data_IF_470080730127
#
_entry.id   IF_470080730127
#
_cell.length_a   1.000
_cell.length_b   1.000
_cell.length_c   1.000
_cell.angle_alpha   90.00
_cell.angle_beta   90.00
_cell.angle_gamma   90.00
#
_symmetry.space_group_name_H-M   'P 1'
#
loop_
_entity.id
_entity.type
_entity.pdbx_description
1 polymer ?
#
# COMPACT_ATOMS: atom_id res chain seq x y z
N UNK A 1 23.34 5.93 4.33
CA UNK A 1 23.21 5.01 3.05
C UNK A 1 21.93 4.46 2.64
N UNK A 2 20.74 5.30 2.88
CA UNK A 2 19.21 5.30 2.48
C UNK A 2 18.51 6.20 1.71
N UNK A 3 19.17 6.54 0.69
CA UNK A 3 18.08 8.09 0.29
C UNK A 3 18.73 7.79 -1.85
N UNK A 4 17.76 6.69 -2.20
CA UNK A 4 17.71 6.50 -3.72
C UNK A 4 16.19 5.63 -4.06
N UNK A 5 15.01 5.33 -3.31
CA UNK A 5 13.92 4.74 -3.50
C UNK A 5 12.91 5.63 -2.95
N UNK A 6 11.83 6.33 -3.44
CA UNK A 6 10.69 6.34 -3.43
C UNK A 6 10.13 7.49 -4.29
N UNK A 7 10.34 8.17 -5.09
CA UNK A 7 9.90 9.57 -5.64
C UNK A 7 10.31 9.65 -6.90
N UNK A 8 9.93 8.96 -7.92
CA UNK A 8 9.73 8.81 -9.25
C UNK A 8 8.32 9.26 -9.75
N UNK A 9 7.60 9.61 -8.72
CA UNK A 9 6.09 8.82 -9.79
C UNK A 9 5.20 10.70 -8.85
N UNK A 10 5.73 11.55 -8.81
CA UNK A 10 5.22 12.70 -9.20
C UNK A 10 4.61 13.60 -10.20
N UNK A 11 3.86 12.39 -10.69
CA UNK A 11 3.62 12.96 -12.39
C UNK A 11 2.26 13.28 -12.48
N UNK A 12 1.83 13.87 -11.78
CA UNK A 12 0.23 14.87 -11.81
C UNK A 12 0.32 15.98 -10.64
N UNK A 13 0.76 16.97 -11.74
CA UNK A 13 -0.31 18.05 -11.92
C UNK A 13 0.74 19.16 -12.81
N UNK A 14 -0.28 19.89 -13.31
CA UNK A 14 0.23 21.04 -14.93
C UNK A 14 1.42 21.42 -14.58
N UNK A 15 2.34 21.64 -15.82
CA UNK A 15 3.35 22.16 -16.31
C UNK A 15 3.81 24.07 -16.04
N UNK A 16 5.19 24.63 -15.84
CA UNK A 16 6.09 23.56 -15.93
C UNK A 16 7.38 24.73 -14.45
N UNK A 17 7.29 23.96 -13.67
CA UNK A 17 8.96 24.29 -13.22
C UNK A 17 10.06 23.35 -13.07
N UNK A 18 10.55 23.47 -13.82
CA UNK A 18 11.53 22.44 -14.55
C UNK A 18 12.80 23.00 -13.71
N UNK A 19 12.76 21.94 -12.21
CA UNK A 19 13.68 21.45 -11.76
C UNK A 19 14.05 19.82 -12.42
N UNK A 20 14.99 20.04 -12.93
CA UNK A 20 15.51 19.19 -14.18
C UNK A 20 15.99 17.73 -12.79
N UNK A 21 16.55 18.31 -11.81
CA UNK A 21 16.48 16.74 -11.56
C UNK A 21 15.69 16.85 -9.53
N UNK A 22 14.99 16.19 -9.16
CA UNK A 22 14.40 15.89 -7.80
C UNK A 22 15.57 15.93 -6.76
N UNK A 23 17.09 16.08 -6.58
CA UNK A 23 18.05 16.17 -5.88
C UNK A 23 18.34 17.60 -5.91
N UNK A 24 17.79 18.87 -6.75
CA UNK A 24 17.75 19.93 -6.41
C UNK A 24 16.75 20.23 -5.68
N UNK A 25 15.96 19.99 -5.74
CA UNK A 25 15.04 20.44 -5.02
C UNK A 25 14.98 20.14 -3.44
N UNK A 26 15.63 18.95 -2.86
CA UNK A 26 15.80 18.08 -2.05
C UNK A 26 16.98 19.26 -1.00
N UNK A 27 18.27 19.22 -2.43
CA UNK A 27 19.18 20.31 -1.99
C UNK A 27 18.46 21.85 -1.63
N UNK A 28 17.85 22.46 -2.45
CA UNK A 28 17.22 23.92 -1.92
C UNK A 28 16.46 24.15 -0.88
N UNK A 29 15.96 22.98 -0.48
CA UNK A 29 14.48 22.77 0.25
C UNK A 29 14.19 21.61 1.10
N UNK A 30 14.87 21.01 1.57
CA UNK A 30 15.21 20.13 2.16
C UNK A 30 13.90 19.73 3.33
N UNK A 31 13.92 20.91 4.53
CA UNK A 31 13.02 20.70 5.37
C UNK A 31 11.55 20.59 4.75
N UNK A 32 11.25 20.99 3.74
CA UNK A 32 9.76 21.18 3.05
C UNK A 32 9.84 19.25 2.18
N UNK A 33 10.63 19.08 1.51
CA UNK A 33 10.81 18.02 0.74
C UNK A 33 10.60 16.76 2.02
N UNK A 34 11.58 17.07 3.19
CA UNK A 34 11.13 15.89 4.13
C UNK A 34 9.68 15.75 4.61
N UNK A 35 9.17 17.05 5.12
CA UNK A 35 7.71 17.07 5.39
C UNK A 35 7.06 17.03 4.42
N UNK A 36 6.70 16.73 3.29
CA UNK A 36 5.81 16.10 2.38
C UNK A 36 5.64 14.97 2.01
N UNK A 37 7.38 14.72 2.20
CA UNK A 37 7.86 12.78 1.99
C UNK A 37 7.02 12.04 3.15
N UNK A 38 6.99 12.45 4.44
CA UNK A 38 7.10 12.26 5.72
C UNK A 38 5.41 11.92 5.91
N UNK A 39 4.51 12.99 5.38
CA UNK A 39 3.35 13.01 5.24
C UNK A 39 2.50 11.89 4.31
N UNK A 40 3.45 12.02 3.00
CA UNK A 40 2.58 10.81 2.55
C UNK A 40 2.85 9.46 2.58
N UNK A 41 4.35 9.10 3.52
CA UNK A 41 4.53 7.90 3.86
C UNK A 41 3.47 7.48 4.99
N UNK A 42 2.96 8.32 5.93
CA UNK A 42 2.20 7.99 6.43
C UNK A 42 0.58 7.88 6.23
N UNK A 43 0.52 8.81 4.86
CA UNK A 43 -0.61 8.71 4.23
C UNK A 43 -0.68 7.42 3.77
N UNK A 44 0.06 7.02 2.97
CA UNK A 44 0.43 5.83 2.36
C UNK A 44 -0.34 4.23 3.46
N UNK A 45 1.26 4.19 4.78
CA UNK A 45 1.12 3.75 5.74
C UNK A 45 -0.78 3.36 6.33
N UNK A 46 -0.90 4.54 6.20
CA UNK A 46 -2.51 4.32 6.65
C UNK A 46 -3.40 3.72 5.84
N UNK A 47 -3.45 3.97 4.62
CA UNK A 47 -4.11 3.38 3.49
C UNK A 47 -3.85 1.59 3.05
N UNK A 48 -2.48 1.31 3.48
CA UNK A 48 -2.21 -0.13 3.90
C UNK A 48 -2.51 -0.62 4.94
N UNK A 49 -2.31 0.37 5.90
CA UNK A 49 -3.43 -0.66 7.08
C UNK A 49 -4.83 -0.80 6.89
N UNK A 50 -5.38 -0.06 6.16
CA UNK A 50 -6.71 0.03 6.31
C UNK A 50 -7.18 -1.22 5.36
N UNK A 51 -6.76 -1.47 4.11
CA UNK A 51 -6.48 -2.26 3.13
C UNK A 51 -6.37 -4.09 3.64
N UNK A 52 -5.48 -3.88 4.69
CA UNK A 52 -5.13 -5.28 5.23
C UNK A 52 -6.39 -5.51 6.51
N UNK A 53 -7.00 -4.42 7.11
CA UNK A 53 -8.39 -4.95 7.98
C UNK A 53 -9.75 -4.85 6.78
N UNK A 54 -9.18 -4.71 5.78
CA UNK A 54 -10.35 -5.01 4.70
C UNK A 54 -10.33 -6.54 4.21
N UNK A 55 -9.19 -6.44 4.21
CA UNK A 55 -8.58 -8.47 3.79
C UNK A 55 -8.92 -9.30 4.48
N UNK A 56 -8.51 -8.82 5.91
CA UNK A 56 -8.92 -9.63 6.98
C UNK A 56 -10.41 -9.98 7.39
N UNK A 57 -11.23 -8.65 7.28
CA UNK A 57 -12.37 -9.06 7.45
C UNK A 57 -13.41 -10.00 6.18
N UNK A 58 -12.72 -9.58 5.23
CA UNK A 58 -13.39 -10.37 4.18
C UNK A 58 -12.80 -11.65 4.16
N UNK A 59 -11.76 -12.11 4.35
CA UNK A 59 -11.18 -13.63 4.66
C UNK A 59 -12.14 -14.38 6.29
N UNK A 60 -12.01 -13.78 7.34
CA UNK A 60 -12.69 -14.60 8.54
C UNK A 60 -14.18 -14.64 7.61
N UNK A 61 -14.90 -13.40 6.98
CA UNK A 61 -16.28 -13.71 6.41
C UNK A 61 -16.75 -14.89 5.84
N UNK A 62 -15.61 -15.01 4.93
CA UNK A 62 -15.36 -16.41 4.06
C UNK A 62 -15.27 -17.31 4.86
N UNK A 63 -14.04 -17.79 6.10
CA UNK A 63 -13.74 -18.68 6.32
C UNK A 63 -15.56 -19.09 6.83
N UNK A 64 -15.93 -18.12 7.85
CA UNK A 64 -17.39 -18.39 8.67
C UNK A 64 -18.49 -19.26 7.73
N UNK A 65 -18.11 -18.47 6.46
CA UNK A 65 -19.09 -19.40 5.65
C UNK A 65 -18.65 -21.04 5.00
N UNK A 66 -17.81 -21.31 5.69
CA UNK A 66 -17.23 -22.89 5.13
C UNK A 66 -16.28 -22.85 3.99
N UNK A 67 -15.82 -21.36 3.44
CA UNK A 67 -14.82 -21.48 2.12
C UNK A 67 -13.77 -20.94 2.88
N UNK A 68 -12.87 -21.74 2.07
CA UNK A 68 -11.20 -21.53 2.39
C UNK A 68 -10.90 -20.24 2.21
N UNK A 69 -10.51 -19.38 2.35
CA UNK A 69 -10.21 -17.67 2.31
C UNK A 69 -8.89 -17.76 1.71
N UNK A 70 -9.45 -18.15 -0.30
CA UNK A 70 -7.76 -17.99 -0.94
C UNK A 70 -7.88 -16.85 -1.62
N UNK A 71 -7.11 -16.40 -2.53
CA UNK A 71 -6.84 -15.24 -3.22
C UNK A 71 -8.22 -15.19 -4.29
N UNK A 72 -8.42 -16.11 -4.58
CA UNK A 72 -9.78 -15.37 -5.78
C UNK A 72 -10.67 -15.48 -5.18
N UNK A 73 -11.21 -16.35 -4.27
CA UNK A 73 -12.40 -16.11 -3.59
C UNK A 73 -12.29 -14.66 -2.27
N UNK A 74 -10.95 -14.07 -1.89
CA UNK A 74 -10.93 -13.20 -1.52
C UNK A 74 -11.34 -11.47 -2.30
N UNK A 75 -10.33 -11.84 -3.40
CA UNK A 75 -10.37 -10.62 -4.50
C UNK A 75 -11.91 -10.21 -4.80
N UNK A 76 -12.52 -11.64 -4.85
CA UNK A 76 -13.92 -11.75 -5.46
C UNK A 76 -14.97 -11.23 -4.64
N UNK A 77 -14.63 -11.03 -3.24
CA UNK A 77 -15.69 -10.28 -2.24
C UNK A 77 -14.85 -9.18 -1.70
N UNK A 78 -13.83 -8.39 -2.35
CA UNK A 78 -13.32 -7.61 -2.10
C UNK A 78 -14.04 -6.27 -3.02
N UNK A 79 -14.11 -4.92 -2.68
CA UNK A 79 -14.79 -3.86 -3.74
C UNK A 79 -13.54 -3.96 -4.86
N UNK A 80 -12.25 -3.79 -4.25
CA UNK A 80 -11.40 -3.76 -5.49
C UNK A 80 -10.38 -4.57 -5.61
N UNK A 81 -10.72 -5.93 -6.52
CA UNK A 81 -9.92 -6.78 -6.67
C UNK A 81 -8.41 -6.43 -6.92
N UNK A 82 -7.96 -5.43 -7.26
CA UNK A 82 -6.59 -4.68 -7.39
C UNK A 82 -5.44 -4.45 -5.82
N UNK A 83 -6.31 -4.70 -4.88
CA UNK A 83 -5.50 -4.59 -3.97
C UNK A 83 -4.69 -5.49 -3.78
N UNK A 84 -4.85 -6.41 -4.51
CA UNK A 84 -4.10 -7.94 -4.22
C UNK A 84 -2.60 -7.79 -5.01
N UNK A 85 -2.70 -6.41 -5.64
CA UNK A 85 -1.50 -6.03 -6.53
C UNK A 85 -0.15 -5.90 -5.12
N UNK A 86 -0.79 -5.53 -3.77
CA UNK A 86 0.03 -4.56 -3.14
C UNK A 86 0.29 -6.16 -2.48
N UNK A 87 1.82 -6.11 -2.15
CA UNK A 87 2.63 -7.21 -1.33
C UNK A 87 2.15 -7.42 0.21
N UNK A 88 2.12 -5.83 0.80
CA UNK A 88 1.36 -6.10 2.03
C UNK A 88 0.03 -6.91 2.55
N UNK A 89 -0.74 -6.90 1.37
CA UNK A 89 -2.47 -7.30 1.36
C UNK A 89 -2.08 -8.77 0.79
N UNK A 90 -1.47 -9.24 0.31
CA UNK A 90 -0.73 -11.10 0.23
C UNK A 90 -0.63 -11.32 1.27
N UNK A 91 0.63 -10.22 2.36
CA UNK A 91 1.03 -10.91 3.39
C UNK A 91 -0.03 -11.44 4.41
N UNK A 92 -1.04 -10.03 4.58
CA UNK A 92 -1.96 -10.04 5.97
C UNK A 92 -3.06 -11.30 5.13
N UNK A 93 -3.85 -11.77 4.15
CA UNK A 93 -4.09 -12.76 3.90
C UNK A 93 -2.94 -14.36 4.07
N UNK A 94 -2.07 -14.44 3.87
CA UNK A 94 -0.68 -15.19 4.30
C UNK A 94 -1.04 -15.54 5.88
N UNK A 95 -1.26 -14.45 7.14
CA UNK A 95 -1.08 -14.14 8.18
C UNK A 95 -2.48 -14.50 8.26
N UNK A 96 -3.12 -14.40 7.81
CA UNK A 96 -4.79 -14.69 8.33
C UNK A 96 -5.22 -16.59 8.11
N UNK A 97 -4.75 -16.89 7.05
CA UNK A 97 -4.65 -18.14 6.57
C UNK A 97 -3.80 -19.05 7.65
N UNK A 98 -3.12 -19.03 7.78
CA UNK A 98 -2.30 -19.34 9.17
C UNK A 98 -2.70 -19.36 10.35
N UNK A 99 -3.32 -17.98 10.96
CA UNK A 99 -4.52 -17.95 11.77
C UNK A 99 -5.56 -19.23 11.94
N UNK A 100 -6.23 -19.10 11.12
CA UNK A 100 -6.84 -20.12 10.72
C UNK A 100 -6.57 -21.69 10.75
N UNK A 101 -5.95 -21.88 10.68
CA UNK A 101 -5.26 -23.56 10.34
C UNK A 101 -5.07 -23.58 9.15
N UNK A 102 -4.87 -22.81 8.47
CA UNK A 102 -4.91 -23.44 6.08
C UNK A 102 -3.41 -23.43 6.32
N UNK A 103 -2.75 -23.02 6.46
CA UNK A 103 -1.39 -22.82 6.74
C UNK A 103 -0.40 -23.13 7.79
#
# INVERSE_FOLDING_TARGET
>A
MLSALHIKDFGLYRRPFRYKSSGNLYRLFPNICYKISSRYQKYEDKIIQSRCQEIRKVALRIHRSGKKPNPHNVAAALAQPSIFRNPYAQAELTKVKRELGYE
#
